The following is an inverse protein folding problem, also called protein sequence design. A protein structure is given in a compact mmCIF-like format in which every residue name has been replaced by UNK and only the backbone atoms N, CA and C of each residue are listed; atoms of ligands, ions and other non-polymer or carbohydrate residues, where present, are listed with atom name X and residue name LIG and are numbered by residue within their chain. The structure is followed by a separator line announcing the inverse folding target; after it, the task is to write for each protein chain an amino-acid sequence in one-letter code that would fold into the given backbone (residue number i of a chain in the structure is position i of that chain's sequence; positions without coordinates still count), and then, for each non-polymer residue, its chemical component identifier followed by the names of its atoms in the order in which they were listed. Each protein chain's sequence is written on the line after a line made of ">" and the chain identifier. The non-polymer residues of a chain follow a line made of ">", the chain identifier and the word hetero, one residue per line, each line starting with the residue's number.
data_IF_960555840764
#
_entry.id   IF_960555840764
#
_cell.length_a   1.000
_cell.length_b   1.000
_cell.length_c   1.000
_cell.angle_alpha   90.00
_cell.angle_beta   90.00
_cell.angle_gamma   90.00
#
_symmetry.space_group_name_H-M   'P 1'
#
loop_
_entity.id
_entity.type
_entity.pdbx_description
1 polymer ?
#
# COMPACT_ATOMS: atom_id res chain seq x y z
N UNK A 1 41.52 32.28 -19.61
CA UNK A 1 40.82 31.50 -18.66
C UNK A 1 40.20 30.23 -19.39
N UNK A 2 40.44 29.46 -19.80
CA UNK A 2 40.68 28.47 -20.79
C UNK A 2 39.45 27.18 -19.94
N UNK A 3 38.48 27.01 -20.38
CA UNK A 3 37.17 25.96 -19.29
C UNK A 3 37.39 24.77 -20.64
N UNK A 4 38.30 23.78 -20.07
CA UNK A 4 38.24 22.62 -20.87
C UNK A 4 36.96 21.60 -20.78
N UNK A 5 36.13 21.32 -21.64
CA UNK A 5 35.25 20.62 -21.96
C UNK A 5 35.55 18.64 -21.96
N UNK A 6 35.43 18.64 -20.81
CA UNK A 6 35.06 16.84 -20.57
C UNK A 6 34.35 16.73 -21.03
N UNK A 7 34.64 15.69 -22.19
CA UNK A 7 33.39 14.98 -23.08
C UNK A 7 33.60 13.13 -22.06
N UNK A 8 31.95 13.13 -21.94
CA UNK A 8 32.22 11.65 -21.27
C UNK A 8 31.33 10.99 -22.38
N UNK A 9 32.36 10.09 -22.83
CA UNK A 9 31.64 8.83 -23.98
C UNK A 9 31.54 7.79 -23.07
N UNK A 10 29.94 7.49 -23.40
CA UNK A 10 29.22 6.45 -22.71
C UNK A 10 29.58 5.41 -23.83
N UNK A 11 30.09 4.22 -23.64
CA UNK A 11 30.40 3.23 -24.35
C UNK A 11 28.68 2.16 -24.59
N UNK A 12 28.32 2.46 -25.24
CA UNK A 12 27.00 1.08 -25.56
C UNK A 12 27.81 0.22 -26.26
N UNK A 13 27.95 -1.08 -24.95
CA UNK A 13 28.44 -2.20 -26.20
C UNK A 13 27.12 -2.91 -25.87
N UNK A 14 26.06 -2.72 -26.74
CA UNK A 14 24.68 -3.94 -26.71
C UNK A 14 25.51 -5.31 -27.32
N UNK A 15 26.30 -6.33 -25.91
CA UNK A 15 26.03 -7.05 -26.37
C UNK A 15 24.89 -8.58 -26.88
N UNK A 16 24.91 -8.53 -27.85
CA UNK A 16 23.54 -9.68 -28.11
C UNK A 16 24.34 -10.97 -27.82
N UNK A 17 23.38 -11.98 -26.71
CA UNK A 17 23.56 -12.82 -26.13
C UNK A 17 22.36 -14.23 -26.90
N UNK A 18 22.98 -15.22 -27.92
CA UNK A 18 22.51 -15.89 -28.29
C UNK A 18 21.95 -16.91 -27.21
N UNK A 19 21.20 -17.31 -26.56
CA UNK A 19 20.45 -18.08 -25.45
C UNK A 19 19.74 -19.13 -26.32
N UNK A 20 20.89 -20.15 -26.30
CA UNK A 20 21.03 -21.65 -26.36
C UNK A 20 19.54 -21.98 -25.47
N UNK A 21 18.37 -22.57 -25.90
CA UNK A 21 17.51 -23.36 -25.00
C UNK A 21 17.57 -24.78 -24.75
N UNK A 22 18.40 -25.09 -23.81
CA UNK A 22 18.47 -26.11 -22.89
C UNK A 22 17.81 -26.22 -22.04
N UNK A 23 16.36 -27.04 -22.04
CA UNK A 23 14.90 -26.93 -21.37
C UNK A 23 15.52 -27.83 -19.94
N UNK A 24 15.58 -26.94 -19.06
CA UNK A 24 16.25 -27.23 -17.70
C UNK A 24 15.39 -28.49 -17.08
N UNK A 25 16.26 -29.08 -15.91
CA UNK A 25 15.92 -30.30 -15.42
C UNK A 25 14.74 -29.96 -14.22
N UNK A 26 13.59 -29.48 -13.88
CA UNK A 26 12.39 -28.73 -13.29
C UNK A 26 12.74 -29.11 -11.78
N UNK A 27 13.00 -30.61 -11.69
CA UNK A 27 12.37 -31.34 -10.33
C UNK A 27 13.68 -30.87 -9.12
N UNK A 28 15.17 -30.09 -9.64
CA UNK A 28 15.71 -29.69 -8.71
C UNK A 28 16.42 -28.86 -8.03
N UNK A 29 15.52 -27.56 -8.64
CA UNK A 29 16.10 -26.26 -8.52
C UNK A 29 15.08 -25.88 -7.82
N UNK A 30 13.21 -26.38 -7.31
CA UNK A 30 12.78 -25.79 -6.13
C UNK A 30 13.35 -26.30 -4.74
N UNK A 31 13.67 -27.26 -4.58
CA UNK A 31 13.81 -27.84 -3.30
C UNK A 31 14.93 -26.60 -2.67
N UNK A 32 16.36 -26.16 -3.22
CA UNK A 32 16.85 -25.11 -3.19
C UNK A 32 16.73 -23.74 -2.97
N UNK A 33 15.57 -23.47 -3.60
CA UNK A 33 15.12 -22.13 -3.21
C UNK A 33 14.25 -22.05 -2.31
N UNK A 34 13.60 -23.15 -2.26
CA UNK A 34 12.54 -22.91 -0.66
C UNK A 34 13.58 -22.86 0.40
N UNK A 35 14.19 -23.80 -0.14
CA UNK A 35 15.59 -23.50 1.35
C UNK A 35 16.23 -21.71 1.65
N UNK A 36 16.52 -21.68 0.61
CA UNK A 36 17.14 -20.28 0.54
C UNK A 36 16.15 -19.09 0.65
N UNK A 37 14.76 -19.04 0.27
CA UNK A 37 13.72 -18.50 0.79
C UNK A 37 13.40 -18.53 2.10
N UNK A 38 13.33 -19.88 3.33
CA UNK A 38 12.58 -19.93 4.73
C UNK A 38 14.62 -18.90 5.23
N UNK A 39 15.39 -19.70 4.95
CA UNK A 39 17.14 -19.42 5.83
C UNK A 39 16.61 -17.38 5.22
N UNK A 40 16.36 -16.89 4.74
CA UNK A 40 16.03 -15.52 4.48
C UNK A 40 15.31 -14.78 5.57
N UNK A 41 13.69 -15.46 5.20
CA UNK A 41 13.09 -14.84 6.19
C UNK A 41 13.43 -15.43 7.37
N UNK A 42 13.88 -15.95 7.82
CA UNK A 42 14.21 -16.43 8.98
C UNK A 42 15.30 -15.17 9.47
N UNK A 43 16.57 -15.20 8.82
CA UNK A 43 16.78 -13.83 8.82
C UNK A 43 16.68 -12.36 9.42
N UNK A 44 15.63 -12.08 8.49
CA UNK A 44 14.73 -10.82 8.89
C UNK A 44 13.88 -10.88 10.02
N UNK A 45 13.51 -12.06 10.35
CA UNK A 45 12.82 -12.16 11.30
C UNK A 45 13.42 -12.29 12.71
N UNK A 46 13.03 -11.31 13.80
CA UNK A 46 14.26 -10.87 14.99
C UNK A 46 14.22 -12.17 16.08
N UNK A 47 14.90 -12.74 16.36
CA UNK A 47 15.67 -13.61 16.82
C UNK A 47 14.74 -13.94 18.40
N UNK A 48 13.59 -12.64 18.86
CA UNK A 48 13.05 -12.86 19.94
C UNK A 48 11.58 -13.56 19.87
N UNK A 49 11.41 -13.40 18.03
CA UNK A 49 10.59 -14.57 17.52
C UNK A 49 10.29 -16.07 18.09
N UNK A 50 9.47 -16.35 18.91
CA UNK A 50 9.31 -17.74 19.34
C UNK A 50 8.77 -18.65 17.80
N UNK A 51 8.31 -19.61 18.46
CA UNK A 51 7.86 -20.46 18.05
C UNK A 51 6.53 -19.92 16.55
N UNK A 52 5.81 -18.63 16.90
CA UNK A 52 4.79 -18.40 16.33
C UNK A 52 4.76 -16.34 16.27
N UNK A 53 4.92 -16.08 14.32
CA UNK A 53 4.73 -14.92 14.32
C UNK A 53 3.65 -14.61 14.06
N UNK A 54 3.24 -13.04 13.98
CA UNK A 54 2.37 -12.49 13.57
C UNK A 54 2.00 -11.72 12.15
N UNK A 55 1.06 -11.40 11.40
CA UNK A 55 1.25 -11.02 9.81
C UNK A 55 1.89 -9.93 9.76
N UNK A 56 2.19 -8.81 10.48
CA UNK A 56 3.38 -7.34 10.01
C UNK A 56 4.83 -8.10 10.36
N UNK A 57 4.57 -8.97 11.12
CA UNK A 57 5.89 -9.21 11.22
C UNK A 57 6.44 -9.90 10.00
N UNK A 58 5.48 -10.88 9.44
CA UNK A 58 5.30 -11.46 8.18
C UNK A 58 5.26 -10.34 7.06
N UNK A 59 4.65 -9.51 6.85
CA UNK A 59 4.97 -9.13 6.10
C UNK A 59 6.12 -7.85 5.60
N UNK A 60 6.33 -7.61 7.09
CA UNK A 60 7.80 -6.88 6.73
C UNK A 60 8.84 -7.73 6.42
N UNK A 61 8.81 -9.71 6.80
CA UNK A 61 10.53 -9.74 6.15
C UNK A 61 9.57 -10.35 4.69
N UNK A 62 8.85 -10.22 4.48
CA UNK A 62 8.27 -10.39 3.04
C UNK A 62 8.53 -9.61 1.91
N UNK A 63 8.36 -8.25 2.17
CA UNK A 63 8.54 -7.24 1.50
C UNK A 63 10.80 -7.46 1.47
N UNK A 64 11.17 -7.32 2.63
CA UNK A 64 12.67 -7.52 2.22
C UNK A 64 13.09 -8.58 1.17
N UNK A 65 12.48 -9.72 1.34
CA UNK A 65 12.70 -11.12 0.77
C UNK A 65 12.28 -10.46 -1.05
N UNK A 66 11.14 -9.59 -1.36
CA UNK A 66 10.79 -9.80 -2.16
C UNK A 66 11.28 -8.52 -3.12
N UNK A 67 12.36 -7.48 -2.66
CA UNK A 67 13.25 -6.29 -2.59
C UNK A 67 14.17 -7.31 -3.02
N UNK A 68 15.07 -7.97 -2.41
CA UNK A 68 16.03 -8.62 -2.12
C UNK A 68 16.01 -9.26 -3.72
N UNK A 69 15.44 -10.16 -3.95
CA UNK A 69 15.12 -11.17 -5.12
C UNK A 69 14.78 -10.55 -6.55
N UNK A 70 13.87 -9.16 -6.46
CA UNK A 70 13.72 -8.49 -7.79
C UNK A 70 14.81 -7.01 -8.01
N UNK A 71 14.87 -6.61 -6.85
CA UNK A 71 15.69 -5.25 -7.06
C UNK A 71 17.42 -5.88 -6.44
N UNK A 72 17.60 -6.77 -6.05
CA UNK A 72 18.79 -7.10 -5.45
C UNK A 72 19.40 -6.41 -4.03
N UNK A 73 20.66 -7.09 -3.50
CA UNK A 73 20.79 -6.78 -2.27
C UNK A 73 21.08 -5.87 -1.63
N UNK A 74 21.09 -4.86 -2.36
CA UNK A 74 21.88 -3.12 -2.02
C UNK A 74 20.29 -2.57 -1.74
N UNK A 75 19.14 -2.70 -2.61
CA UNK A 75 18.34 -1.97 -2.34
C UNK A 75 17.41 -2.66 -1.14
N UNK A 76 17.72 -4.13 -0.82
CA UNK A 76 16.87 -4.68 0.13
C UNK A 76 17.69 -4.67 1.45
N UNK A 77 18.94 -4.16 1.67
CA UNK A 77 19.94 -3.44 2.93
C UNK A 77 19.48 -2.15 3.24
N UNK A 78 18.99 -1.18 2.51
CA UNK A 78 18.87 0.00 2.10
C UNK A 78 17.40 0.11 2.93
N UNK A 79 16.35 -0.87 2.20
CA UNK A 79 15.41 -1.07 2.78
C UNK A 79 15.44 -1.49 4.55
N UNK A 80 15.80 -2.70 4.58
CA UNK A 80 16.49 -2.96 6.24
C UNK A 80 16.88 -1.65 7.12
N UNK A 81 18.06 -0.48 6.43
CA UNK A 81 18.15 0.21 7.07
C UNK A 81 17.28 1.29 7.63
N UNK A 82 16.04 1.21 6.27
CA UNK A 82 15.17 2.45 6.62
C UNK A 82 13.98 2.13 7.62
N UNK A 83 14.09 0.88 7.59
CA UNK A 83 13.02 -0.25 8.32
C UNK A 83 12.90 -0.01 10.09
N UNK A 84 14.09 -0.09 10.27
CA UNK A 84 14.98 0.03 11.36
C UNK A 84 14.70 1.09 11.98
N UNK A 85 14.91 2.26 11.47
CA UNK A 85 15.18 3.23 11.55
C UNK A 85 13.79 3.89 11.92
N UNK A 86 12.68 3.63 11.16
CA UNK A 86 10.94 4.27 11.17
C UNK A 86 10.53 3.46 12.34
N UNK A 87 10.87 1.42 12.92
CA UNK A 87 11.05 1.01 13.85
C UNK A 87 11.22 1.33 15.31
N UNK A 88 12.32 1.83 15.57
CA UNK A 88 12.85 2.68 16.68
C UNK A 88 12.31 4.22 16.75
N UNK A 89 11.29 4.59 15.46
CA UNK A 89 10.68 6.48 15.73
C UNK A 89 9.65 5.96 16.12
N UNK A 90 8.97 4.69 15.89
CA UNK A 90 7.25 4.55 15.81
C UNK A 90 7.34 3.23 16.64
N UNK A 91 8.59 3.23 18.11
CA UNK A 91 8.58 2.65 19.07
C UNK A 91 7.45 3.44 20.59
N UNK A 92 6.52 2.84 20.79
CA UNK A 92 5.67 3.52 21.66
C UNK A 92 6.83 3.38 23.19
N UNK A 93 5.94 4.22 23.82
CA UNK A 93 6.98 4.39 25.35
C UNK A 93 6.57 2.91 26.29
N UNK A 94 5.42 2.09 25.78
CA UNK A 94 4.63 1.00 26.36
C UNK A 94 5.86 -0.54 25.47
N UNK A 95 6.49 -0.39 24.81
CA UNK A 95 7.51 -1.01 23.78
C UNK A 95 6.40 -1.81 22.26
N UNK A 96 5.39 -0.77 21.95
CA UNK A 96 4.52 -1.56 21.00
C UNK A 96 4.96 -0.92 19.73
N UNK A 97 5.39 -1.34 18.53
CA UNK A 97 5.81 -0.70 17.41
C UNK A 97 4.47 -1.16 16.46
N UNK A 98 4.30 -0.69 15.40
CA UNK A 98 3.19 -0.54 14.02
C UNK A 98 4.12 -1.33 12.91
N UNK A 99 4.74 -1.86 13.04
CA UNK A 99 5.47 -2.68 11.82
C UNK A 99 4.92 -2.53 10.89
N UNK A 100 3.32 -2.66 10.23
CA UNK A 100 3.03 -2.25 9.23
C UNK A 100 3.63 -0.79 8.79
N UNK A 101 3.41 0.16 9.64
CA UNK A 101 3.54 1.41 9.04
C UNK A 101 4.95 1.79 9.15
N UNK A 102 5.80 0.93 9.73
CA UNK A 102 7.73 1.22 9.78
C UNK A 102 8.02 1.06 8.36
N UNK A 103 7.27 -0.85 7.71
CA UNK A 103 7.53 -1.45 6.49
C UNK A 103 7.12 -0.90 5.50
N UNK A 104 6.00 0.25 5.38
CA UNK A 104 5.14 0.91 4.37
C UNK A 104 6.14 2.46 4.18
N UNK A 105 6.79 2.83 5.35
CA UNK A 105 6.89 4.11 5.23
C UNK A 105 8.55 3.82 4.93
N UNK A 106 9.35 2.48 5.16
CA UNK A 106 10.31 2.05 4.57
C UNK A 106 10.69 1.72 2.78
N UNK A 107 9.78 0.89 2.87
CA UNK A 107 9.21 0.90 1.38
C UNK A 107 9.28 2.22 0.50
N UNK A 108 8.26 3.28 1.12
CA UNK A 108 8.01 4.54 0.26
C UNK A 108 8.80 5.80 0.03
N UNK A 109 9.87 4.95 1.44
CA UNK A 109 11.61 6.03 1.07
C UNK A 109 12.53 5.21 0.09
N UNK A 110 12.64 4.14 -0.33
CA UNK A 110 12.75 3.71 -1.64
C UNK A 110 12.07 4.60 -3.02
N UNK A 111 11.00 4.54 -3.18
CA UNK A 111 10.27 5.38 -3.75
C UNK A 111 10.80 6.73 -4.45
N UNK A 112 10.67 7.33 -2.77
CA UNK A 112 10.80 8.75 -2.66
C UNK A 112 12.70 9.33 -3.13
N UNK A 113 13.59 8.11 -2.94
CA UNK A 113 15.61 8.26 -3.04
C UNK A 113 15.43 7.51 -4.53
N UNK A 114 14.44 7.36 -5.24
CA UNK A 114 14.73 6.67 -6.86
C UNK A 114 15.55 5.43 -6.67
N UNK A 115 15.47 4.64 -5.60
CA UNK A 115 15.68 3.21 -6.24
C UNK A 115 14.37 2.26 -6.24
N UNK A 116 13.54 2.54 -6.45
CA UNK A 116 12.46 1.88 -7.08
C UNK A 116 11.61 2.71 -7.86
N UNK A 117 10.26 2.45 -8.24
CA UNK A 117 9.40 3.03 -9.48
C UNK A 117 8.43 3.06 -8.44
N UNK A 118 7.63 3.62 -8.46
CA UNK A 118 6.04 3.59 -8.05
C UNK A 118 5.14 2.06 -8.04
N UNK A 119 5.75 1.72 -9.14
CA UNK A 119 4.87 0.37 -9.90
C UNK A 119 5.51 -0.39 -9.35
N UNK A 120 6.62 -0.69 -9.17
CA UNK A 120 7.60 -1.52 -8.47
C UNK A 120 7.21 -1.49 -6.88
N UNK A 121 6.79 -0.27 -5.83
CA UNK A 121 6.74 -0.12 -4.54
C UNK A 121 4.69 -0.84 -4.69
N UNK A 122 4.26 -1.04 -5.91
CA UNK A 122 2.67 -1.18 -5.51
C UNK A 122 3.07 -2.23 -5.56
N UNK A 123 3.55 -3.05 -6.54
CA UNK A 123 3.45 -4.60 -6.72
C UNK A 123 4.55 -5.23 -5.72
N UNK A 124 5.18 -5.11 -5.20
CA UNK A 124 6.13 -5.21 -3.41
C UNK A 124 4.76 -5.24 -2.46
N UNK A 125 4.50 -4.03 -2.06
CA UNK A 125 3.33 -4.15 -1.25
C UNK A 125 2.64 -5.05 -1.07
N UNK A 126 1.51 -5.42 -2.64
CA UNK A 126 0.72 -6.14 -2.98
C UNK A 126 0.50 -7.73 -2.70
N UNK A 127 2.06 -8.08 -3.08
CA UNK A 127 2.53 -9.53 -3.08
C UNK A 127 3.06 -9.64 -1.72
N UNK A 128 3.47 -9.05 -0.90
CA UNK A 128 3.59 -9.36 0.25
C UNK A 128 2.82 -9.33 0.97
N UNK A 129 1.46 -7.91 0.84
CA UNK A 129 0.64 -8.15 1.91
C UNK A 129 -0.30 -9.35 1.68
N UNK A 130 -0.06 -10.14 0.11
CA UNK A 130 -1.21 -10.70 -0.35
C UNK A 130 -0.88 -12.48 0.66
N UNK A 131 0.57 -12.51 0.81
CA UNK A 131 1.54 -13.79 1.08
C UNK A 131 1.57 -13.86 2.98
N UNK A 132 1.65 -12.72 3.25
CA UNK A 132 1.24 -12.63 5.09
C UNK A 132 -0.33 -12.64 5.67
N UNK A 133 -1.44 -13.15 4.74
CA UNK A 133 -2.67 -13.17 5.31
C UNK A 133 -2.31 -15.01 6.01
N UNK A 134 -2.25 -15.03 7.58
CA UNK A 134 -2.52 -16.17 7.99
C UNK A 134 -3.59 -16.39 8.55
N UNK A 135 -5.09 -15.15 8.52
CA UNK A 135 -6.24 -15.28 8.83
C UNK A 135 -7.09 -15.45 7.64
N UNK A 136 -8.40 -15.51 7.33
CA UNK A 136 -9.46 -15.51 6.29
C UNK A 136 -9.76 -14.12 6.34
N UNK A 137 -9.41 -13.22 6.62
CA UNK A 137 -9.69 -11.55 6.90
C UNK A 137 -8.76 -11.14 5.87
N UNK A 138 -8.63 -10.87 4.22
CA UNK A 138 -7.54 -10.16 3.45
C UNK A 138 -7.96 -8.84 3.64
N UNK A 139 -8.28 -7.92 4.45
CA UNK A 139 -8.77 -6.70 4.80
C UNK A 139 -7.59 -6.15 5.38
N UNK A 140 -7.08 -6.34 6.34
CA UNK A 140 -5.91 -5.89 7.11
C UNK A 140 -4.78 -7.05 7.59
N UNK A 141 -3.89 -6.54 7.92
CA UNK A 141 -2.39 -6.95 9.00
C UNK A 141 -2.74 -7.16 9.88
N UNK A 142 -2.74 -8.50 11.08
CA UNK A 142 -3.31 -7.88 12.47
C UNK A 142 -2.15 -8.10 13.15
N UNK A 143 -1.70 -7.36 14.02
CA UNK A 143 -0.71 -7.55 14.80
C UNK A 143 -0.60 -8.49 16.12
N UNK A 144 0.47 -8.71 16.79
CA UNK A 144 0.78 -9.53 17.94
C UNK A 144 -0.04 -9.45 18.96
N UNK A 145 -0.52 -7.73 19.18
CA UNK A 145 -1.38 -7.00 20.44
C UNK A 145 -2.96 -7.00 20.02
N UNK A 146 -3.85 -7.92 20.28
CA UNK A 146 -5.07 -8.11 20.47
C UNK A 146 -5.30 -6.72 21.42
N UNK A 147 -6.12 -5.89 21.05
CA UNK A 147 -6.71 -4.57 22.05
C UNK A 147 -7.99 -5.12 22.67
N UNK A 148 -7.51 -5.56 24.15
CA UNK A 148 -8.84 -5.96 25.22
C UNK A 148 -9.52 -6.93 25.14
N UNK A 149 -10.69 -6.91 24.54
CA UNK A 149 -11.83 -7.68 24.50
C UNK A 149 -11.61 -8.53 22.52
N UNK A 150 -11.07 -7.74 21.54
CA UNK A 150 -10.89 -7.97 20.50
C UNK A 150 -9.77 -8.71 20.08
N UNK A 151 -10.28 -9.80 19.45
CA UNK A 151 -9.87 -11.11 19.44
C UNK A 151 -8.79 -11.44 18.15
N UNK A 152 -8.40 -10.24 17.71
CA UNK A 152 -7.41 -9.75 16.09
C UNK A 152 -6.39 -9.87 16.73
N UNK A 153 -5.74 -11.38 17.37
CA UNK A 153 -4.66 -11.87 17.33
C UNK A 153 -4.79 -12.64 15.97
N UNK A 154 -4.14 -12.16 14.97
CA UNK A 154 -3.75 -13.42 13.92
C UNK A 154 -1.76 -13.72 14.43
N UNK A 155 -1.59 -14.75 15.10
CA UNK A 155 -0.58 -15.34 15.59
C UNK A 155 -0.73 -16.58 14.43
N UNK A 156 0.37 -17.19 13.49
CA UNK A 156 0.47 -18.51 13.24
C UNK A 156 1.63 -18.78 13.84
N UNK A 157 1.65 -20.52 13.90
CA UNK A 157 2.89 -21.27 13.68
C UNK A 157 3.55 -20.94 12.86
N UNK A 158 5.28 -20.75 13.20
CA UNK A 158 5.76 -20.19 11.86
C UNK A 158 6.50 -20.24 10.85
N UNK A 159 6.82 -22.33 10.77
CA UNK A 159 6.85 -23.01 10.03
C UNK A 159 5.21 -23.24 8.89
N UNK A 160 4.58 -23.28 9.42
CA UNK A 160 3.04 -23.26 8.90
C UNK A 160 3.14 -21.73 7.80
N UNK A 161 3.20 -20.85 8.78
CA UNK A 161 3.13 -19.26 8.00
C UNK A 161 4.04 -19.62 6.67
N UNK A 162 5.38 -19.52 7.05
CA UNK A 162 6.52 -19.87 6.34
C UNK A 162 6.29 -20.41 5.22
N UNK A 163 5.42 -21.72 4.96
CA UNK A 163 4.88 -22.92 3.90
C UNK A 163 3.95 -21.97 3.33
N UNK A 164 2.62 -21.02 4.49
CA UNK A 164 2.03 -20.39 3.42
C UNK A 164 2.04 -19.09 2.73
N UNK A 165 2.96 -18.75 2.92
CA UNK A 165 3.65 -17.47 2.14
C UNK A 165 4.13 -17.85 0.89
N UNK A 166 5.42 -18.91 1.20
CA UNK A 166 6.21 -19.38 -0.06
C UNK A 166 5.37 -20.21 -1.13
N UNK A 167 4.20 -20.38 -0.51
CA UNK A 167 2.86 -21.16 -1.46
C UNK A 167 2.06 -20.15 -2.12
N UNK A 168 1.83 -18.80 -1.69
CA UNK A 168 1.05 -17.45 -2.33
C UNK A 168 2.34 -17.16 -3.13
N UNK A 169 3.21 -17.01 -2.88
CA UNK A 169 4.47 -16.32 -3.81
C UNK A 169 4.83 -16.88 -4.85
N UNK A 170 4.49 -18.38 -4.92
CA UNK A 170 4.80 -19.43 -5.93
C UNK A 170 3.08 -19.23 -6.46
N UNK A 171 2.04 -19.27 -6.55
CA UNK A 171 1.00 -18.65 -7.26
C UNK A 171 0.75 -17.54 -7.66
N UNK A 172 1.55 -16.10 -7.07
CA UNK A 172 1.66 -14.85 -7.53
C UNK A 172 2.66 -15.13 -8.64
N UNK A 173 3.93 -15.77 -8.92
CA UNK A 173 4.53 -15.82 -9.62
C UNK A 173 4.15 -16.46 -10.80
N UNK A 174 3.48 -17.61 -10.81
CA UNK A 174 2.49 -18.18 -11.96
C UNK A 174 1.59 -17.36 -12.48
N UNK A 175 0.89 -16.43 -11.81
CA UNK A 175 -0.76 -15.58 -12.40
C UNK A 175 -1.61 -16.21 -12.01
N UNK A 176 -1.63 -16.87 -10.92
CA UNK A 176 -2.39 -17.84 -10.11
C UNK A 176 -3.50 -16.73 -9.47
N UNK A 177 -3.06 -15.97 -8.63
CA UNK A 177 -2.96 -15.21 -8.01
C UNK A 177 -3.65 -13.91 -8.41
N UNK A 178 -4.50 -13.08 -8.32
CA UNK A 178 -4.71 -11.76 -9.37
C UNK A 178 -3.80 -10.75 -8.41
N UNK A 179 -2.88 -10.61 -9.22
CA UNK A 179 -1.83 -9.20 -8.62
C UNK A 179 -2.73 -8.06 -8.86
N UNK A 180 -3.95 -7.22 -8.80
CA UNK A 180 -5.03 -6.94 -8.93
C UNK A 180 -6.40 -6.55 -8.67
N UNK A 181 -6.87 -7.87 -7.89
CA UNK A 181 -8.25 -7.80 -7.90
C UNK A 181 -8.17 -7.49 -6.11
N UNK A 182 -7.27 -6.75 -5.82
CA UNK A 182 -8.57 -6.09 -4.14
C UNK A 182 -9.71 -5.71 -5.65
N UNK A 183 -11.07 -5.94 -5.62
CA UNK A 183 -12.28 -5.60 -6.52
C UNK A 183 -12.46 -3.96 -6.28
N UNK A 184 -11.17 -3.53 -7.31
CA UNK A 184 -11.73 -2.00 -7.81
C UNK A 184 -12.38 -2.61 -8.89
N UNK A 185 -13.99 -2.23 -8.89
CA UNK A 185 -14.43 -2.69 -10.64
C UNK A 185 -14.18 -2.65 -11.48
N UNK A 186 -14.15 -3.74 -12.46
CA UNK A 186 -13.16 -3.58 -13.81
C UNK A 186 -14.01 -2.25 -14.90
N UNK A 187 -13.04 -0.77 -14.52
CA UNK A 187 -13.40 0.20 -15.69
C UNK A 187 -12.74 -0.16 -16.57
N UNK A 188 -13.72 -0.29 -18.36
CA UNK A 188 -12.65 -0.92 -19.51
C UNK A 188 -11.29 0.21 -19.54
N UNK A 189 -10.76 -0.67 -20.41
CA UNK A 189 -9.41 -0.05 -20.86
C UNK A 189 -9.74 1.18 -22.12
N UNK A 190 -9.83 2.23 -21.60
CA UNK A 190 -9.85 3.31 -23.10
C UNK A 190 -9.10 4.17 -22.58
N UNK A 191 -7.67 4.63 -23.73
CA UNK A 191 -6.76 5.52 -22.90
C UNK A 191 -7.07 6.88 -23.46
N UNK A 192 -7.39 7.94 -22.53
CA UNK A 192 -7.30 8.93 -22.16
C UNK A 192 -7.19 9.75 -20.32
N UNK A 193 -6.30 10.58 -20.67
CA UNK A 193 -5.88 11.07 -18.97
C UNK A 193 -7.46 12.11 -18.61
N UNK A 194 -8.15 10.95 -17.92
CA UNK A 194 -9.79 11.77 -18.08
C UNK A 194 -10.00 11.32 -16.18
N UNK A 195 -9.90 11.60 -15.58
CA UNK A 195 -9.90 11.18 -13.37
C UNK A 195 -11.30 10.62 -13.90
N UNK A 196 -11.60 9.01 -13.58
CA UNK A 196 -12.63 8.44 -13.43
C UNK A 196 -14.09 8.84 -12.49
N UNK A 197 -14.71 9.63 -13.12
CA UNK A 197 -16.07 10.05 -11.80
C UNK A 197 -16.60 8.78 -11.32
N UNK A 198 -16.44 8.67 -9.93
CA UNK A 198 -17.11 7.86 -9.22
C UNK A 198 -18.23 8.48 -8.73
N UNK A 199 -19.70 8.11 -9.17
CA UNK A 199 -20.84 8.71 -8.59
C UNK A 199 -21.13 7.53 -7.29
N UNK A 200 -21.10 8.06 -6.08
CA UNK A 200 -20.89 7.15 -5.01
C UNK A 200 -22.66 6.76 -5.03
N UNK A 201 -23.04 6.14 -4.47
CA UNK A 201 -24.41 6.06 -4.42
C UNK A 201 -25.16 5.94 -2.63
N UNK A 202 -25.92 7.79 -2.98
CA UNK A 202 -26.13 7.64 -1.88
C UNK A 202 -27.22 7.06 -1.33
N UNK A 203 -27.31 6.49 0.07
CA UNK A 203 -28.08 5.77 1.15
C UNK A 203 -27.77 4.18 1.21
N UNK A 204 -27.43 3.27 0.15
CA UNK A 204 -26.55 2.35 0.73
C UNK A 204 -25.64 2.32 1.55
N UNK A 205 -25.33 1.71 3.04
CA UNK A 205 -24.01 1.38 3.46
C UNK A 205 -22.85 0.77 2.87
N UNK A 206 -21.92 1.51 1.56
CA UNK A 206 -21.14 1.22 0.88
C UNK A 206 -20.27 0.49 2.23
N UNK A 207 -19.73 -0.77 1.83
CA UNK A 207 -18.84 -1.56 3.11
C UNK A 207 -18.03 -0.24 3.92
N UNK A 208 -17.62 -0.91 4.99
CA UNK A 208 -16.56 -0.56 5.40
C UNK A 208 -15.32 0.37 5.37
N UNK A 209 -15.07 0.02 4.20
CA UNK A 209 -13.97 0.27 3.76
C UNK A 209 -13.92 1.47 2.56
N UNK A 210 -15.05 1.49 2.17
CA UNK A 210 -15.77 2.24 1.25
C UNK A 210 -15.65 4.20 1.20
N UNK A 211 -15.79 4.82 -0.05
CA UNK A 211 -15.72 6.27 0.33
C UNK A 211 -16.84 6.85 1.28
N UNK A 212 -16.25 7.50 2.15
CA UNK A 212 -17.91 8.50 3.29
C UNK A 212 -17.13 9.53 3.16
N UNK A 213 -18.90 10.49 2.47
CA UNK A 213 -19.25 12.24 2.62
C UNK A 213 -19.66 11.82 3.26
N UNK A 214 -19.91 12.30 4.65
CA UNK A 214 -20.49 12.61 5.89
C UNK A 214 -20.22 14.44 6.22
N UNK A 215 -21.97 15.36 5.36
CA UNK A 215 -22.18 16.40 6.06
C UNK A 215 -21.84 17.06 7.15
N UNK A 216 -22.33 16.28 7.90
CA UNK A 216 -22.21 16.49 9.49
C UNK A 216 -21.20 15.92 10.55
N UNK A 217 -20.42 16.01 10.53
CA UNK A 217 -19.38 15.41 11.96
C UNK A 217 -19.85 15.30 13.18
N UNK A 218 -19.56 14.20 13.39
CA UNK A 218 -20.58 14.09 15.22
C UNK A 218 -19.91 14.94 15.97
N UNK A 219 -18.19 15.34 15.81
CA UNK A 219 -17.57 15.83 16.81
C UNK A 219 -17.65 17.51 16.59
N UNK A 220 -18.08 17.98 15.62
CA UNK A 220 -18.55 19.71 14.86
C UNK A 220 -19.03 20.50 13.94
N UNK A 221 -20.40 19.33 13.64
CA UNK A 221 -21.31 19.19 12.85
C UNK A 221 -20.50 20.05 11.27
N UNK A 222 -19.42 19.71 11.35
CA UNK A 222 -18.89 20.63 9.66
C UNK A 222 -19.13 18.67 9.04
N UNK A 223 -18.68 19.17 7.75
CA UNK A 223 -18.18 18.59 6.45
C UNK A 223 -17.51 17.25 6.98
N UNK A 224 -16.84 15.83 6.73
CA UNK A 224 -15.95 15.31 6.99
C UNK A 224 -16.18 14.03 6.34
N UNK A 225 -14.96 14.28 5.04
CA UNK A 225 -14.71 13.00 4.41
C UNK A 225 -13.47 11.94 4.11
N UNK A 226 -13.94 10.60 4.51
CA UNK A 226 -13.26 9.64 4.82
C UNK A 226 -12.91 9.19 3.57
N UNK A 227 -11.44 9.09 2.84
CA UNK A 227 -11.35 7.95 2.03
C UNK A 227 -11.08 6.73 2.06
N UNK A 228 -11.57 5.93 1.35
CA UNK A 228 -10.84 4.32 1.00
C UNK A 228 -9.41 3.63 1.73
N UNK A 229 -9.15 2.83 2.69
CA UNK A 229 -8.01 2.12 3.14
C UNK A 229 -6.74 2.25 1.78
N UNK A 230 -7.18 1.50 0.96
CA UNK A 230 -5.78 2.10 0.20
C UNK A 230 -5.18 3.20 -0.41
N UNK A 231 -6.05 4.47 0.03
CA UNK A 231 -5.52 5.77 -0.24
C UNK A 231 -4.58 5.99 0.54
N UNK A 232 -5.01 5.50 1.94
CA UNK A 232 -3.84 6.32 3.16
C UNK A 232 -2.60 6.38 2.83
N UNK A 233 -1.69 7.57 3.36
CA UNK A 233 -0.75 7.80 3.35
C UNK A 233 -0.10 8.05 1.58
N UNK A 234 -1.33 7.96 0.98
CA UNK A 234 -1.15 8.63 -0.51
C UNK A 234 -1.41 9.54 -1.17
N UNK A 235 -2.14 10.34 -0.26
CA UNK A 235 -2.82 11.49 -0.62
C UNK A 235 -2.10 12.87 -0.77
N UNK A 236 -2.02 13.72 -1.85
CA UNK A 236 -1.27 15.05 -1.82
C UNK A 236 -2.32 15.88 -1.60
N UNK A 237 -3.74 16.26 -2.12
CA UNK A 237 -4.88 17.18 -1.83
C UNK A 237 -5.54 16.40 -2.14
N UNK A 238 -6.54 16.90 -0.98
CA UNK A 238 -8.63 16.83 -1.40
C UNK A 238 -9.07 18.06 -1.42
N UNK A 239 -9.67 17.86 -2.95
CA UNK A 239 -10.44 19.29 -2.84
C UNK A 239 -12.08 19.16 -3.30
N UNK A 240 -12.99 20.09 -2.66
CA UNK A 240 -13.95 20.47 -3.21
C UNK A 240 -14.36 21.61 -4.00
N UNK A 241 -14.98 20.84 -5.16
CA UNK A 241 -15.08 21.65 -6.52
C UNK A 241 -16.62 21.86 -6.98
N UNK A 242 -17.08 22.85 -7.61
CA UNK A 242 -18.34 22.76 -7.85
C UNK A 242 -18.54 22.33 -9.66
N UNK A 243 -19.86 22.58 -10.03
CA UNK A 243 -20.17 21.65 -11.35
C UNK A 243 -19.12 22.50 -12.27
N UNK A 244 -18.77 23.55 -12.09
CA UNK A 244 -18.01 24.34 -13.24
C UNK A 244 -16.52 23.63 -13.32
N UNK A 245 -16.11 23.16 -11.90
CA UNK A 245 -14.28 22.88 -11.83
C UNK A 245 -13.90 23.57 -10.94
N UNK A 246 -14.60 24.89 -10.45
CA UNK A 246 -13.83 26.00 -9.45
C UNK A 246 -13.78 25.13 -8.01
N UNK A 247 -12.11 25.65 -7.62
CA UNK A 247 -12.10 24.79 -6.12
C UNK A 247 -12.78 25.94 -5.54
N UNK A 248 -14.11 25.05 -4.38
CA UNK A 248 -14.24 25.34 -3.41
C UNK A 248 -13.66 25.83 -2.01
N UNK A 249 -12.95 24.64 -1.60
CA UNK A 249 -12.36 24.34 -0.83
C UNK A 249 -11.45 23.15 -1.10
N UNK A 250 -10.56 23.44 0.51
CA UNK A 250 -8.90 22.48 -0.03
C UNK A 250 -9.14 21.80 1.55
N UNK A 251 -9.50 20.28 1.93
CA UNK A 251 -9.80 19.53 3.15
C UNK A 251 -8.49 19.86 3.62
N UNK A 252 -8.35 19.45 4.91
CA UNK A 252 -7.56 19.59 5.74
C UNK A 252 -7.61 17.84 6.57
N UNK A 253 -6.32 17.46 5.95
CA UNK A 253 -6.21 15.87 6.29
C UNK A 253 -5.58 15.85 8.27
N UNK A 254 -6.80 15.74 8.91
CA UNK A 254 -6.53 15.18 10.44
C UNK A 254 -6.17 13.99 10.58
N UNK A 255 -5.26 13.42 9.91
CA UNK A 255 -4.63 11.83 10.04
C UNK A 255 -5.67 10.51 9.86
N UNK A 256 -5.57 9.84 10.51
CA UNK A 256 -5.75 8.35 9.91
C UNK A 256 -6.77 7.82 11.17
N UNK A 257 -7.91 7.37 11.07
CA UNK A 257 -8.30 6.86 11.83
C UNK A 257 -9.65 5.80 11.42
N UNK A 258 -10.18 4.93 12.19
CA UNK A 258 -11.76 4.30 11.79
C UNK A 258 -11.42 3.50 10.58
N UNK A 259 -10.35 2.21 11.01
CA UNK A 259 -10.14 1.27 10.15
C UNK A 259 -8.61 1.87 9.46
N UNK A 260 -7.90 2.73 9.72
CA UNK A 260 -6.62 2.83 9.19
C UNK A 260 -6.83 4.20 7.51
N UNK A 261 -7.95 4.74 7.94
CA UNK A 261 -8.54 5.35 6.59
C UNK A 261 -7.78 6.93 7.07
N UNK A 262 -7.66 7.93 5.61
CA UNK A 262 -7.51 8.85 6.04
C UNK A 262 -9.11 9.74 6.30
N UNK A 263 -8.89 10.91 6.84
CA UNK A 263 -9.77 11.76 7.54
C UNK A 263 -9.43 13.32 7.06
N UNK A 264 -10.22 13.94 6.05
CA UNK A 264 -10.33 15.08 5.87
C UNK A 264 -11.35 16.19 5.89
N UNK A 265 -11.30 17.04 6.72
CA UNK A 265 -12.41 18.19 7.33
C UNK A 265 -12.40 19.25 6.94
N UNK A 266 -13.35 20.09 6.87
CA UNK A 266 -13.64 21.18 5.84
C UNK A 266 -14.00 22.29 7.21
N UNK A 267 -14.37 23.77 7.01
CA UNK A 267 -14.67 24.56 7.54
C UNK A 267 -16.42 24.67 7.63
N UNK A 268 -17.08 24.16 6.38
CA UNK A 268 -18.21 24.39 6.47
C UNK A 268 -19.03 22.88 6.42
N UNK A 269 -20.17 22.57 7.08
CA UNK A 269 -21.11 21.67 6.79
C UNK A 269 -21.23 21.47 4.96
N UNK A 270 -22.15 20.14 4.94
CA UNK A 270 -22.18 19.84 3.47
C UNK A 270 -23.29 20.59 2.79
N UNK A 271 -24.30 21.00 3.65
CA UNK A 271 -25.11 21.61 3.38
C UNK A 271 -25.16 23.43 2.61
N UNK A 272 -24.17 23.47 3.51
CA UNK A 272 -23.79 24.74 3.07
C UNK A 272 -22.64 25.06 1.41
N UNK A 273 -22.47 23.72 1.01
CA UNK A 273 -21.69 23.77 -0.69
C UNK A 273 -23.03 23.72 -1.46
N UNK A 274 -22.97 24.26 -3.04
CA UNK A 274 -23.74 23.95 -3.55
C UNK A 274 -24.09 22.72 -4.15
N UNK A 275 -25.43 22.40 -4.84
CA UNK A 275 -25.49 21.10 -4.98
C UNK A 275 -24.56 21.08 -6.69
N UNK A 276 -24.24 19.63 -6.67
CA UNK A 276 -23.86 18.75 -8.04
C UNK A 276 -22.30 19.32 -7.52
N UNK A 277 -21.60 19.13 -6.49
CA UNK A 277 -20.22 19.21 -5.78
C UNK A 277 -19.70 17.75 -6.72
N UNK A 278 -17.96 18.17 -6.58
CA UNK A 278 -17.27 16.90 -6.76
C UNK A 278 -16.02 17.05 -6.08
N UNK A 279 -15.76 15.93 -5.49
CA UNK A 279 -14.98 15.91 -4.33
C UNK A 279 -13.60 15.13 -5.03
N UNK A 280 -11.98 16.08 -5.75
CA UNK A 280 -11.58 15.38 -6.23
C UNK A 280 -10.10 15.03 -5.09
N UNK A 281 -9.52 14.05 -5.07
CA UNK A 281 -9.07 13.18 -4.71
C UNK A 281 -7.60 13.28 -5.28
N UNK A 282 -6.36 14.12 -5.09
CA UNK A 282 -5.03 13.49 -5.81
C UNK A 282 -4.17 13.12 -4.81
N UNK A 283 -3.65 12.23 -5.80
CA UNK A 283 -2.93 10.90 -5.15
C UNK A 283 -1.26 11.43 -5.09
N UNK A 284 0.07 11.24 -4.45
CA UNK A 284 1.20 11.46 -4.49
C UNK A 284 1.71 10.47 -5.72
N UNK A 285 1.49 9.65 -6.76
CA UNK A 285 1.08 9.38 -8.04
C UNK A 285 1.11 9.84 -8.63
N UNK A 286 0.27 11.44 -8.69
CA UNK A 286 -0.39 11.93 -9.84
C UNK A 286 -1.21 11.18 -10.52
N UNK A 287 -1.94 10.16 -9.54
CA UNK A 287 -3.15 9.55 -10.30
C UNK A 287 -4.55 10.67 -9.68
N UNK A 288 -5.62 10.67 -10.34
CA UNK A 288 -6.68 12.20 -9.83
C UNK A 288 -8.22 11.35 -9.50
N UNK A 289 -8.89 11.06 -8.47
CA UNK A 289 -10.11 9.93 -8.04
C UNK A 289 -11.26 11.52 -8.20
N UNK A 290 -12.58 11.25 -8.90
CA UNK A 290 -13.21 12.25 -8.76
C UNK A 290 -14.84 11.39 -7.85
N UNK A 291 -15.31 12.11 -6.64
CA UNK A 291 -16.45 11.67 -6.19
C UNK A 291 -17.84 12.89 -6.87
N UNK A 292 -18.60 12.28 -7.71
CA UNK A 292 -19.88 13.05 -7.64
C UNK A 292 -20.91 13.05 -6.11
N UNK A 293 -21.23 14.52 -6.03
CA UNK A 293 -22.06 14.61 -4.52
C UNK A 293 -23.14 15.47 -5.28
N UNK A 294 -24.27 15.00 -5.61
CA UNK A 294 -25.20 15.51 -6.04
C UNK A 294 -26.26 16.79 -5.35
N UNK A 295 -25.95 16.03 -3.78
CA UNK A 295 -26.28 16.73 -2.71
C UNK A 295 -26.04 16.62 -1.13
N UNK A 296 -24.85 17.67 -1.76
CA UNK A 296 -23.77 18.02 -0.66
C UNK A 296 -25.04 17.95 1.34
N UNK A 297 -25.92 17.83 1.35
CA UNK A 297 -26.88 17.71 2.72
C UNK A 297 -26.95 15.96 3.11
N UNK A 298 -26.77 15.84 2.06
CA UNK A 298 -26.98 13.83 2.14
C UNK A 298 -25.53 13.15 2.73
N UNK A 299 -25.70 12.09 3.04
CA UNK A 299 -24.79 11.08 3.24
C UNK A 299 -24.13 10.57 1.86
N UNK A 300 -23.06 10.17 1.71
CA UNK A 300 -23.04 8.99 1.00
C UNK A 300 -21.29 8.33 1.25
N UNK A 301 -22.14 6.70 1.46
CA UNK A 301 -21.09 5.70 1.58
C UNK A 301 -20.26 5.19 0.37
#
# INVERSE_FOLDING_TARGET
>A
MEYAEMSISINTEQSARLRTSEAPNESVQTTEQSATFENQLRAFLSPSIGSTINEEELFAALLQERIQSSEGSEIAQFFGERFDSHKAALTRADGYINVEEAANRALADLVTEGHITQEEHDTLYQQSFMAAQLDDNHSALFDGRGEGEDQTIATGDLESALARAQAAIEALERGELPTGQTSSPETPSDSSNSGTVVTPKGNEMDGPDEFVFKPHSDSDGKLVVILPKFMTGGVEDLLLKDKDGNILERGRGTGVANGNREHFRFDRPGEQYPEGLSVEVRLTSGEVKSYEIPNPSERYD
#
